data_IF_867885977088
#
_entry.id   IF_867885977088
#
_cell.length_a   1.000
_cell.length_b   1.000
_cell.length_c   1.000
_cell.angle_alpha   90.00
_cell.angle_beta   90.00
_cell.angle_gamma   90.00
#
_symmetry.space_group_name_H-M   'P 1'
#
loop_
_entity.id
_entity.type
_entity.pdbx_description
1 polymer ?
#
# COMPACT_ATOMS: atom_id res chain seq x y z
N UNK A 1 0.18 -13.88 15.13
CA UNK A 1 0.66 -12.89 15.23
C UNK A 1 0.22 -11.96 14.89
N UNK A 2 0.06 -10.24 15.64
CA UNK A 2 -0.03 -8.94 15.80
C UNK A 2 0.52 -8.23 14.95
N UNK A 3 0.17 -7.21 14.32
CA UNK A 3 1.39 -6.37 13.81
C UNK A 3 0.33 -5.15 13.68
N UNK A 4 1.52 -3.97 13.35
CA UNK A 4 0.90 -2.34 13.05
C UNK A 4 0.77 -2.57 11.68
N UNK A 5 -0.66 -2.09 11.09
CA UNK A 5 -0.50 -2.24 9.80
C UNK A 5 -0.68 -0.59 9.43
N UNK A 6 0.23 0.11 8.43
CA UNK A 6 0.08 1.47 7.82
C UNK A 6 0.11 1.78 6.53
N UNK A 7 -1.34 2.55 6.25
CA UNK A 7 -1.08 2.98 5.14
C UNK A 7 -1.15 4.53 4.69
N UNK A 8 0.46 4.92 4.59
CA UNK A 8 0.70 6.29 4.62
C UNK A 8 0.54 6.74 3.11
N UNK A 9 -0.07 7.89 3.14
CA UNK A 9 -0.74 8.97 2.15
C UNK A 9 0.03 10.47 2.59
N UNK A 10 0.32 11.09 1.08
CA UNK A 10 0.65 12.55 1.40
C UNK A 10 -0.38 13.20 2.47
N UNK A 11 -1.67 13.82 2.75
CA UNK A 11 -2.45 14.02 3.39
C UNK A 11 -2.43 13.20 5.07
N UNK A 12 -2.71 12.28 4.92
CA UNK A 12 -3.01 11.29 5.74
C UNK A 12 -2.49 9.99 6.02
N UNK A 13 -2.37 9.38 7.29
CA UNK A 13 -1.68 8.36 7.66
C UNK A 13 -2.89 7.35 8.10
N UNK A 14 -2.95 5.88 8.27
CA UNK A 14 -4.12 5.19 8.16
C UNK A 14 -3.18 3.92 9.04
N UNK A 15 -4.01 3.82 10.29
CA UNK A 15 -3.26 2.69 11.18
C UNK A 15 -4.10 1.60 11.56
N UNK A 16 -3.94 0.52 11.49
CA UNK A 16 -4.83 -0.57 12.19
C UNK A 16 -3.56 -1.91 12.99
N UNK A 17 -4.83 -2.54 13.81
CA UNK A 17 -3.71 -4.04 14.26
C UNK A 17 -4.23 -4.74 13.21
N UNK A 18 -3.08 -5.29 12.48
CA UNK A 18 -3.54 -6.85 12.03
C UNK A 18 -3.40 -7.66 12.96
N UNK A 19 -4.35 -9.12 12.87
CA UNK A 19 -3.96 -10.14 13.23
C UNK A 19 -3.58 -11.09 11.79
N UNK A 20 -2.55 -11.79 11.82
CA UNK A 20 -2.30 -12.44 11.11
C UNK A 20 -2.21 -13.95 11.30
N UNK A 21 -3.08 -14.46 10.15
CA UNK A 21 -3.54 -16.31 10.66
C UNK A 21 -2.41 -17.13 9.66
N UNK A 22 -2.89 -18.38 9.42
CA UNK A 22 -2.36 -19.20 8.94
C UNK A 22 -2.36 -19.17 7.24
N UNK A 23 -3.68 -18.79 7.30
CA UNK A 23 -4.63 -18.77 5.44
C UNK A 23 -4.01 -17.23 4.98
N UNK A 24 -3.01 -16.83 5.32
CA UNK A 24 -2.34 -15.43 5.16
C UNK A 24 -3.63 -14.36 4.76
N UNK A 25 -4.39 -14.49 4.72
CA UNK A 25 -5.77 -13.51 5.14
C UNK A 25 -5.86 -12.90 6.87
N UNK A 26 -5.17 -11.44 6.98
CA UNK A 26 -5.35 -10.93 8.28
C UNK A 26 -6.93 -10.74 8.53
N UNK A 27 -7.10 -10.46 9.91
CA UNK A 27 -7.86 -9.63 10.28
C UNK A 27 -7.83 -8.08 10.51
N UNK A 28 -8.18 -7.29 10.34
CA UNK A 28 -8.18 -5.75 11.07
C UNK A 28 -8.49 -5.15 12.38
N UNK A 29 -8.35 -4.31 13.05
CA UNK A 29 -9.02 -3.42 13.82
C UNK A 29 -9.76 -2.87 12.99
N UNK A 30 -10.58 -1.59 13.14
CA UNK A 30 -10.85 -0.52 13.40
C UNK A 30 -9.55 0.49 12.68
N UNK A 31 -9.66 0.95 11.72
CA UNK A 31 -8.98 1.95 11.11
C UNK A 31 -8.64 2.93 11.62
N UNK A 32 -7.82 3.71 12.15
CA UNK A 32 -7.29 5.12 12.87
C UNK A 32 -6.78 6.26 11.94
N UNK A 33 -7.25 7.50 11.45
CA UNK A 33 -6.77 7.96 10.40
C UNK A 33 -6.18 9.67 11.07
N UNK A 34 -5.17 9.56 10.84
CA UNK A 34 -4.43 10.89 11.59
C UNK A 34 -4.26 11.50 10.38
N UNK A 35 -4.46 12.90 10.30
CA UNK A 35 -3.85 14.31 9.48
C UNK A 35 -2.45 14.35 9.33
N UNK A 36 -1.68 14.14 8.27
CA UNK A 36 -0.14 14.40 8.51
C UNK A 36 0.27 15.78 8.95
N UNK A 37 -0.74 16.50 8.36
CA UNK A 37 -0.82 18.59 8.95
C UNK A 37 -0.12 17.90 10.43
N UNK A 38 -1.24 17.58 11.42
CA UNK A 38 -0.90 17.40 12.28
C UNK A 38 -0.01 16.82 13.39
N UNK A 39 0.97 16.20 12.99
CA UNK A 39 1.57 15.60 13.32
C UNK A 39 2.95 15.50 13.11
N UNK A 40 3.90 16.01 13.91
CA UNK A 40 5.20 16.58 13.05
C UNK A 40 6.12 15.24 12.48
N UNK A 41 5.69 14.31 12.70
CA UNK A 41 6.52 13.28 11.75
C UNK A 41 5.89 11.67 12.23
N UNK A 42 6.26 11.27 11.56
CA UNK A 42 5.15 9.69 11.50
C UNK A 42 5.33 8.82 12.86
N UNK A 43 6.82 9.42 13.26
CA UNK A 43 6.80 8.91 14.88
C UNK A 43 6.36 9.71 15.51
N UNK A 44 5.72 10.85 15.65
CA UNK A 44 4.57 11.14 16.45
C UNK A 44 3.39 10.91 16.14
N UNK A 45 2.85 10.55 14.92
CA UNK A 45 1.84 10.32 14.58
C UNK A 45 1.33 8.22 15.31
N UNK A 46 2.39 7.93 15.07
CA UNK A 46 2.68 6.36 15.80
C UNK A 46 2.25 6.44 17.35
N UNK A 47 2.88 7.49 17.96
CA UNK A 47 3.18 7.48 19.27
C UNK A 47 1.11 8.23 19.49
N UNK A 48 0.84 8.81 18.81
CA UNK A 48 -0.91 9.33 19.17
C UNK A 48 -1.71 8.05 18.82
N UNK A 49 -1.15 6.95 17.72
CA UNK A 49 -1.96 5.94 17.60
C UNK A 49 -1.60 4.87 18.88
N UNK A 50 -0.43 4.89 18.95
CA UNK A 50 -0.31 3.74 20.37
C UNK A 50 -1.20 4.52 21.50
N UNK A 51 -1.33 5.81 21.96
CA UNK A 51 -1.85 6.15 22.93
C UNK A 51 -3.60 5.61 22.66
N UNK A 52 -3.77 6.19 21.71
CA UNK A 52 -5.46 5.54 21.38
C UNK A 52 -5.36 4.00 21.18
N UNK A 53 -4.60 3.41 21.26
CA UNK A 53 -5.05 1.70 21.44
C UNK A 53 -4.96 1.59 22.74
N UNK A 54 -4.65 2.29 23.83
CA UNK A 54 -4.22 1.54 25.11
C UNK A 54 -3.20 1.77 25.92
N UNK A 55 -2.11 2.01 24.61
CA UNK A 55 -0.35 2.09 24.88
C UNK A 55 0.18 1.22 24.04
N UNK A 56 0.83 0.32 24.53
CA UNK A 56 1.67 -0.92 24.19
C UNK A 56 1.15 -1.11 22.73
N UNK A 57 1.94 -1.17 21.46
CA UNK A 57 1.66 -1.60 20.19
C UNK A 57 1.97 -2.54 20.21
N UNK A 58 2.34 -3.58 18.80
CA UNK A 58 3.10 -4.42 18.38
C UNK A 58 4.39 -4.07 18.00
N UNK A 59 5.23 -5.14 18.21
CA UNK A 59 6.72 -5.22 17.52
C UNK A 59 6.89 -5.58 16.53
N UNK A 60 5.69 -5.17 15.51
CA UNK A 60 6.00 -5.45 14.02
C UNK A 60 5.05 -4.65 13.66
N UNK A 61 6.10 -3.97 12.46
CA UNK A 61 4.91 -3.18 11.35
C UNK A 61 5.13 -3.51 9.85
N UNK A 62 3.93 -3.24 9.20
CA UNK A 62 4.36 -3.16 8.01
C UNK A 62 3.39 -1.75 7.44
N UNK A 63 4.01 -1.29 6.51
CA UNK A 63 4.11 0.15 6.36
C UNK A 63 3.96 0.41 4.86
N UNK A 64 2.85 0.48 4.10
CA UNK A 64 2.78 1.25 2.71
C UNK A 64 2.66 2.25 2.48
N UNK A 65 3.08 2.96 1.81
CA UNK A 65 3.76 4.54 1.61
C UNK A 65 3.55 4.46 -0.29
N UNK A 66 2.56 6.04 -0.25
CA UNK A 66 2.26 6.27 -1.38
C UNK A 66 3.48 6.76 -2.12
N UNK A 67 4.20 5.92 -3.33
CA UNK A 67 5.51 6.40 -4.05
C UNK A 67 6.80 5.10 -3.65
N UNK A 68 7.60 5.71 -4.05
CA UNK A 68 8.99 4.36 -4.55
C UNK A 68 9.56 4.31 -2.86
N UNK A 69 9.68 3.16 -2.63
CA UNK A 69 9.96 2.72 -0.93
C UNK A 69 11.71 2.38 -1.36
N UNK A 70 12.39 2.73 -2.58
CA UNK A 70 13.94 2.74 -2.76
C UNK A 70 14.73 4.38 -2.36
N UNK A 71 16.07 3.76 -1.39
CA UNK A 71 16.56 4.65 -1.40
C UNK A 71 17.04 5.12 0.28
N UNK A 72 17.84 5.58 0.59
CA UNK A 72 18.21 6.41 2.26
C UNK A 72 17.19 6.99 2.70
N UNK A 73 16.21 7.78 1.69
CA UNK A 73 15.27 9.12 2.46
C UNK A 73 14.07 9.17 1.22
N UNK A 74 12.87 8.33 1.92
CA UNK A 74 11.56 8.88 1.18
C UNK A 74 10.94 10.52 1.67
N UNK A 75 10.96 11.45 0.16
CA UNK A 75 10.05 12.67 1.05
C UNK A 75 8.34 12.67 0.41
N UNK A 76 7.94 13.33 1.17
CA UNK A 76 6.28 13.58 0.30
C UNK A 76 6.21 14.89 -0.02
N UNK A 77 5.30 14.75 -1.49
CA UNK A 77 5.23 16.08 -1.74
C UNK A 77 4.20 16.87 -1.20
N UNK A 78 3.29 16.85 -0.87
CA UNK A 78 2.30 17.01 0.14
C UNK A 78 2.37 16.80 1.64
N UNK A 79 3.12 16.52 2.21
CA UNK A 79 3.70 17.31 3.56
C UNK A 79 5.01 17.17 4.01
N UNK A 80 5.66 17.30 5.15
CA UNK A 80 6.85 17.72 5.76
C UNK A 80 8.02 16.78 6.34
N UNK A 81 6.76 15.04 5.84
CA UNK A 81 7.53 14.22 7.07
C UNK A 81 8.71 14.13 6.01
N UNK A 82 9.65 13.01 6.20
CA UNK A 82 11.65 12.55 6.02
C UNK A 82 11.15 11.23 6.66
N UNK A 83 11.45 9.80 5.79
CA UNK A 83 11.61 8.86 6.52
C UNK A 83 12.98 8.31 6.17
N UNK A 84 13.32 7.43 6.68
CA UNK A 84 14.46 6.80 6.62
C UNK A 84 14.46 5.15 6.79
N UNK A 85 14.38 4.44 5.85
CA UNK A 85 14.14 3.38 6.06
C UNK A 85 15.06 2.40 6.99
N UNK A 86 16.10 2.55 7.22
CA UNK A 86 17.45 2.35 7.52
C UNK A 86 17.21 2.76 9.34
N UNK A 87 16.69 3.66 9.74
CA UNK A 87 16.38 3.94 10.90
C UNK A 87 15.07 3.98 11.42
N UNK A 88 13.84 4.13 10.77
CA UNK A 88 12.66 3.84 11.15
C UNK A 88 12.21 2.76 11.88
N UNK A 89 13.22 1.99 12.31
CA UNK A 89 12.16 0.64 12.98
C UNK A 89 12.55 1.04 14.86
N UNK A 90 14.18 1.42 14.31
CA UNK A 90 14.13 2.27 15.65
C UNK A 90 13.60 3.44 16.35
N UNK A 91 13.19 4.07 15.34
CA UNK A 91 12.42 5.28 15.93
C UNK A 91 11.08 4.85 16.01
N UNK A 92 10.78 3.58 15.48
CA UNK A 92 8.95 3.41 15.88
C UNK A 92 9.44 2.22 17.13
N UNK A 93 10.67 2.04 17.67
CA UNK A 93 10.44 0.79 18.60
C UNK A 93 10.04 -0.31 18.10
N UNK A 94 10.23 -0.76 16.86
CA UNK A 94 9.80 -1.93 16.99
C UNK A 94 10.89 -2.89 16.01
N UNK A 95 10.82 -4.20 16.23
CA UNK A 95 11.73 -5.27 15.69
C UNK A 95 11.51 -5.99 14.51
N UNK A 96 10.97 -5.63 13.90
CA UNK A 96 10.14 -6.10 12.60
C UNK A 96 9.44 -5.02 12.08
N UNK A 97 10.04 -4.25 10.62
CA UNK A 97 9.86 -3.34 9.79
C UNK A 97 9.80 -3.83 8.14
N UNK A 98 8.59 -3.58 7.76
CA UNK A 98 8.39 -4.09 6.36
C UNK A 98 7.56 -2.86 5.37
N UNK A 99 8.24 -2.08 4.41
CA UNK A 99 7.78 -0.90 3.76
C UNK A 99 7.71 -1.66 2.67
N UNK A 100 6.09 -0.87 2.07
CA UNK A 100 6.06 -1.53 0.62
C UNK A 100 5.52 -0.13 -0.06
N UNK A 101 5.58 -0.01 -1.14
CA UNK A 101 5.02 0.61 -2.51
C UNK A 101 2.85 0.60 -2.01
N UNK A 102 2.38 1.42 -2.11
CA UNK A 102 1.02 1.91 -1.85
C UNK A 102 0.45 0.29 -2.71
N UNK A 103 0.70 0.38 -4.19
CA UNK A 103 0.50 -0.52 -5.14
C UNK A 103 0.91 -1.96 -4.91
N UNK A 104 2.07 -1.97 -4.15
CA UNK A 104 2.47 -3.23 -4.09
C UNK A 104 1.50 -3.83 -2.97
N UNK A 105 1.35 -3.32 -1.56
CA UNK A 105 0.45 -3.67 -1.07
C UNK A 105 -1.68 -3.72 -1.05
N UNK A 106 -1.70 -2.91 -2.33
CA UNK A 106 -2.87 -3.17 -2.92
C UNK A 106 -2.54 -4.59 -4.09
N UNK A 107 -1.88 -5.10 -4.55
CA UNK A 107 -1.14 -6.43 -5.35
C UNK A 107 -1.65 -7.53 -4.56
N UNK A 108 -0.56 -6.99 -3.09
CA UNK A 108 -0.62 -8.44 -2.04
C UNK A 108 -2.22 -8.03 -1.59
N UNK A 109 -3.14 -7.50 -1.28
CA UNK A 109 -4.35 -7.34 -1.24
C UNK A 109 -5.69 -8.22 -2.08
N UNK A 110 -5.08 -8.28 -3.10
CA UNK A 110 -6.15 -8.57 -4.25
C UNK A 110 -5.55 -9.91 -4.47
N UNK A 111 -4.68 -10.53 -3.54
CA UNK A 111 -4.27 -12.04 -3.23
C UNK A 111 -4.90 -12.48 -2.34
N UNK A 112 -5.31 -11.73 -1.77
CA UNK A 112 -6.40 -12.43 -0.46
C UNK A 112 -7.67 -12.26 -0.45
N UNK A 113 -8.39 -11.04 -1.11
CA UNK A 113 -9.80 -10.87 -1.17
C UNK A 113 -10.54 -11.68 -1.75
N UNK A 114 -11.60 -12.69 -1.13
CA UNK A 114 -12.44 -13.23 -1.77
C UNK A 114 -13.15 -13.02 -2.95
N UNK A 115 -14.11 -13.51 -3.63
CA UNK A 115 -14.60 -12.74 -4.59
C UNK A 115 -15.52 -12.32 -4.91
N UNK A 116 -16.27 -12.01 -3.40
CA UNK A 116 -17.69 -11.56 -3.44
C UNK A 116 -17.14 -10.10 -2.89
N UNK A 117 -16.09 -9.68 -2.56
CA UNK A 117 -15.47 -8.64 -2.34
C UNK A 117 -14.95 -7.70 -3.38
N UNK A 118 -14.81 -8.27 -4.87
CA UNK A 118 -14.55 -8.01 -5.70
C UNK A 118 -15.77 -7.57 -6.76
N UNK A 119 -15.70 -6.37 -7.42
CA UNK A 119 -16.89 -6.25 -8.54
C UNK A 119 -16.72 -6.39 -9.50
N UNK A 120 -17.43 -7.55 -9.94
CA UNK A 120 -17.18 -7.70 -11.55
C UNK A 120 -17.64 -6.34 -12.73
N UNK A 121 -17.22 -6.38 -13.74
CA UNK A 121 -16.98 -4.73 -14.44
C UNK A 121 -16.99 -5.27 -15.81
N UNK A 122 -16.29 -5.98 -15.92
CA UNK A 122 -16.37 -6.75 -17.22
C UNK A 122 -15.08 -7.77 -18.01
N UNK A 123 -15.35 -8.46 -18.82
CA UNK A 123 -14.25 -9.97 -19.58
C UNK A 123 -15.02 -10.99 -19.59
N UNK A 124 -13.75 -11.97 -18.87
CA UNK A 124 -14.32 -13.60 -18.47
C UNK A 124 -15.54 -13.61 -17.29
N UNK A 125 -16.23 -14.25 -17.12
CA UNK A 125 -16.87 -14.53 -16.03
C UNK A 125 -16.05 -15.34 -14.76
N UNK A 126 -16.18 -15.15 -13.71
CA UNK A 126 -15.48 -16.24 -12.88
C UNK A 126 -14.54 -15.39 -11.89
N UNK A 127 -13.75 -16.17 -10.89
CA UNK A 127 -12.46 -15.96 -9.81
C UNK A 127 -11.91 -15.56 -10.61
N UNK A 128 -10.49 -14.88 -9.88
CA UNK A 128 -9.27 -14.34 -10.31
C UNK A 128 -8.38 -15.43 -11.46
N UNK A 129 -7.51 -15.42 -11.94
CA UNK A 129 -6.68 -16.89 -12.12
C UNK A 129 -6.17 -17.26 -11.24
N UNK A 130 -5.78 -18.28 -11.09
CA UNK A 130 -4.89 -18.95 -9.51
C UNK A 130 -3.43 -19.13 -9.96
N UNK A 131 -3.14 -18.83 -11.40
CA UNK A 131 -1.99 -19.01 -12.11
C UNK A 131 -1.46 -18.25 -13.42
N UNK A 132 -0.70 -17.27 -13.14
CA UNK A 132 -0.12 -16.19 -14.49
C UNK A 132 -0.06 -14.95 -13.34
N UNK A 133 -0.23 -13.68 -14.58
CA UNK A 133 0.02 -12.23 -13.76
C UNK A 133 -1.44 -11.61 -13.71
N UNK A 134 -2.20 -11.19 -12.64
CA UNK A 134 -3.15 -10.46 -12.16
C UNK A 134 -2.17 -8.94 -12.13
N UNK A 135 -2.77 -8.14 -13.32
CA UNK A 135 -2.45 -6.47 -12.99
C UNK A 135 -3.25 -5.87 -12.13
N UNK A 136 -2.98 -5.00 -11.12
CA UNK A 136 -3.88 -4.28 -10.59
C UNK A 136 -3.52 -2.52 -10.98
N UNK A 137 -4.03 -2.05 -11.14
CA UNK A 137 -4.21 -0.32 -11.63
C UNK A 137 -5.20 -0.15 -10.33
N UNK A 138 -4.73 1.25 -10.64
CA UNK A 138 -5.80 2.18 -10.14
C UNK A 138 -5.67 3.47 -9.78
N UNK A 139 -6.41 4.77 -11.15
CA UNK A 139 -6.67 5.87 -11.13
C UNK A 139 -6.87 6.99 -9.68
N UNK A 140 -5.91 7.56 -9.79
CA UNK A 140 -6.40 8.73 -8.66
C UNK A 140 -5.24 10.12 -8.51
N UNK A 141 -5.05 10.23 -7.59
CA UNK A 141 -3.74 11.49 -8.05
C UNK A 141 -2.55 11.57 -9.00
N UNK A 142 -2.37 9.95 -9.11
CA UNK A 142 -1.52 9.58 -10.17
C UNK A 142 -1.75 8.35 -10.82
N UNK A 143 -1.43 7.32 -11.42
CA UNK A 143 -2.00 6.19 -11.77
C UNK A 143 -0.99 5.19 -11.37
N UNK A 144 -1.36 4.39 -10.13
CA UNK A 144 -0.31 3.61 -9.86
C UNK A 144 -0.67 2.19 -10.47
N UNK A 145 0.09 1.50 -10.54
CA UNK A 145 0.26 0.16 -10.96
C UNK A 145 1.05 -0.73 -10.39
N UNK A 146 0.87 -2.18 -10.19
CA UNK A 146 1.67 -3.51 -9.54
C UNK A 146 1.43 -4.43 -9.92
N UNK A 147 1.74 -5.78 -10.07
CA UNK A 147 1.53 -7.23 -10.58
C UNK A 147 1.24 -8.62 -9.49
N UNK A 148 0.35 -9.01 -9.34
CA UNK A 148 0.60 -10.06 -8.52
C UNK A 148 0.69 -11.25 -9.55
N UNK A 149 1.88 -11.83 -9.37
CA UNK A 149 2.34 -13.11 -10.02
C UNK A 149 2.21 -14.35 -9.24
N UNK A 150 0.65 -15.09 -9.35
CA UNK A 150 0.85 -16.39 -8.82
C UNK A 150 1.98 -17.53 -10.18
N UNK A 151 2.42 -18.67 -9.55
CA UNK A 151 3.16 -19.59 -9.83
C UNK A 151 3.48 -20.40 -8.77
N UNK A 152 3.17 -22.33 -8.99
CA UNK A 152 3.39 -22.92 -8.36
C UNK A 152 2.92 -22.67 -7.05
N UNK A 153 1.94 -22.37 -6.74
CA UNK A 153 1.34 -21.88 -5.44
C UNK A 153 2.28 -20.94 -4.79
N UNK A 154 3.02 -20.03 -4.89
CA UNK A 154 3.54 -18.86 -4.88
C UNK A 154 2.95 -17.98 -5.10
N UNK A 155 2.87 -16.48 -4.45
CA UNK A 155 2.39 -15.36 -4.56
C UNK A 155 3.44 -14.41 -4.70
N UNK A 156 4.10 -13.70 -5.49
CA UNK A 156 4.57 -12.90 -5.75
C UNK A 156 4.39 -11.31 -5.98
N UNK A 157 4.58 -10.35 -5.59
CA UNK A 157 4.18 -8.92 -5.54
C UNK A 157 5.26 -8.06 -6.55
N UNK A 158 5.09 -7.97 -7.61
CA UNK A 158 6.09 -7.03 -8.45
C UNK A 158 5.40 -5.77 -8.50
N UNK A 159 6.42 -4.47 -7.88
CA UNK A 159 6.06 -3.24 -7.86
C UNK A 159 6.94 -2.88 -8.81
N UNK A 160 5.40 -1.59 -9.94
CA UNK A 160 6.24 -1.00 -10.77
C UNK A 160 5.40 0.42 -11.01
N UNK A 161 6.11 1.14 -11.79
CA UNK A 161 6.19 2.25 -12.25
C UNK A 161 5.05 2.67 -13.39
N UNK A 162 4.47 1.97 -13.70
CA UNK A 162 3.56 1.42 -15.40
C UNK A 162 3.05 2.49 -15.24
N UNK A 163 2.54 3.68 -14.49
CA UNK A 163 1.45 4.74 -14.85
C UNK A 163 2.50 5.89 -15.43
N UNK A 164 3.77 5.55 -15.69
CA UNK A 164 4.70 6.65 -16.40
C UNK A 164 5.16 6.51 -17.57
N UNK A 165 4.25 4.73 -17.93
CA UNK A 165 4.77 5.01 -19.50
C UNK A 165 4.02 5.98 -20.46
N UNK A 166 4.38 5.99 -21.77
CA UNK A 166 4.10 6.80 -22.96
C UNK A 166 2.33 6.47 -23.02
N UNK A 167 1.67 7.08 -22.98
CA UNK A 167 0.61 7.51 -23.84
C UNK A 167 -0.03 7.24 -25.00
N UNK A 168 -0.33 5.68 -25.48
CA UNK A 168 -0.38 4.92 -26.73
C UNK A 168 -2.30 5.59 -27.47
N UNK A 169 -2.08 6.64 -28.09
CA UNK A 169 -3.49 6.92 -29.02
C UNK A 169 -3.74 5.93 -29.70
N UNK A 170 -5.20 5.53 -29.54
CA UNK A 170 -5.61 4.68 -30.66
C UNK A 170 -6.63 5.27 -31.25
N UNK A 171 -7.00 6.48 -31.44
CA UNK A 171 -8.33 7.36 -31.92
C UNK A 171 -7.58 9.03 -32.15
N UNK A 172 -8.05 9.35 -33.07
CA UNK A 172 -8.67 11.27 -32.99
C UNK A 172 -8.70 11.24 -31.72
N UNK A 173 -9.99 11.37 -30.85
CA UNK A 173 -9.82 11.46 -29.79
C UNK A 173 -9.08 11.40 -29.01
N UNK A 174 -8.23 10.19 -29.04
CA UNK A 174 -7.04 10.22 -27.71
C UNK A 174 -6.14 11.29 -28.38
N UNK A 175 -5.88 10.99 -29.67
CA UNK A 175 -4.82 12.17 -30.30
C UNK A 175 -4.86 13.59 -29.82
N UNK A 176 -5.72 13.93 -29.84
CA UNK A 176 -6.52 15.28 -29.37
C UNK A 176 -6.27 16.00 -27.51
N UNK A 177 -5.73 14.62 -27.21
CA UNK A 177 -5.51 14.26 -25.92
C UNK A 177 -4.09 15.23 -25.70
N UNK A 178 -3.42 14.27 -26.42
CA UNK A 178 -1.99 14.79 -26.35
C UNK A 178 -1.34 16.11 -27.38
N UNK A 179 -2.17 16.93 -27.97
CA UNK A 179 -2.33 18.30 -28.58
C UNK A 179 -2.76 19.46 -27.44
N UNK A 180 -1.57 19.30 -26.81
CA UNK A 180 -1.46 20.67 -25.61
C UNK A 180 -0.73 21.70 -26.71
#
# INVERSE_FOLDING_TARGET
MNIVAVDLGGTHARFAIAALHGDRRPTLSAPRKYRTADHASLADAWAAFAKDEGGALPDAASIAIAGPVEGELIRFTNNSWAIRPGTLARELGVDHLRLFNDFAAMAAAVGVLADDELAYVGGPEGPLPAEGVTTVIGPGTGLGVAQLLRRDGCAIVLATEGGHIDFAALNGFEESLLGR
#
